data_IF_031069622190
#
_entry.id   IF_031069622190
#
_cell.length_a   1.000
_cell.length_b   1.000
_cell.length_c   1.000
_cell.angle_alpha   90.00
_cell.angle_beta   90.00
_cell.angle_gamma   90.00
#
_symmetry.space_group_name_H-M   'P 1'
#
loop_
_entity.id
_entity.type
_entity.pdbx_description
1 polymer ?
#
# COMPACT_ATOMS: atom_id res chain seq x y z
N UNK A 1 -38.91 -21.00 -4.43
CA UNK A 1 -38.81 -19.63 -3.28
C UNK A 1 -37.27 -19.52 -3.14
N UNK A 2 -37.02 -18.25 -3.27
CA UNK A 2 -35.92 -17.85 -3.08
C UNK A 2 -35.21 -17.54 -1.72
N UNK A 3 -34.81 -17.85 -0.54
CA UNK A 3 -34.44 -17.63 0.41
C UNK A 3 -33.70 -16.19 0.68
N UNK A 4 -34.80 -15.28 1.34
CA UNK A 4 -34.26 -13.86 1.84
C UNK A 4 -33.40 -14.02 2.67
N UNK A 5 -32.23 -13.58 2.37
CA UNK A 5 -31.34 -13.19 3.14
C UNK A 5 -31.02 -11.70 3.46
N UNK A 6 -31.41 -11.61 4.80
CA UNK A 6 -31.51 -9.99 5.40
C UNK A 6 -29.57 -10.05 5.39
N UNK A 7 -29.30 -9.13 4.67
CA UNK A 7 -28.07 -8.90 4.40
C UNK A 7 -28.15 -7.12 4.77
N UNK A 8 -28.21 -6.73 5.80
CA UNK A 8 -28.00 -5.13 6.04
C UNK A 8 -26.29 -5.47 6.10
N UNK A 9 -26.31 -4.63 5.00
CA UNK A 9 -24.92 -4.25 4.17
C UNK A 9 -24.92 -3.13 3.00
N UNK A 10 -26.02 -2.58 3.20
CA UNK A 10 -26.28 -1.02 2.37
C UNK A 10 -25.41 -0.05 2.90
N UNK A 11 -24.03 -0.37 3.11
CA UNK A 11 -22.90 0.44 3.05
C UNK A 11 -22.53 1.37 1.98
N UNK A 12 -23.12 2.33 1.55
CA UNK A 12 -22.36 2.89 0.21
C UNK A 12 -21.68 2.90 -0.70
N UNK A 13 -22.67 1.95 -1.96
CA UNK A 13 -22.15 1.85 -3.25
C UNK A 13 -22.68 2.65 -3.79
N UNK A 14 -22.06 3.26 -4.72
CA UNK A 14 -22.14 4.55 -5.87
C UNK A 14 -22.56 3.73 -7.03
N UNK A 15 -23.77 4.19 -7.73
CA UNK A 15 -24.20 3.25 -9.04
C UNK A 15 -22.96 3.30 -9.95
N UNK A 16 -21.37 3.45 -10.10
CA UNK A 16 -20.55 3.60 -11.00
C UNK A 16 -20.13 2.93 -10.60
N UNK A 17 -19.79 2.21 -9.65
CA UNK A 17 -18.81 0.74 -9.56
C UNK A 17 -19.61 -0.37 -9.31
N UNK A 18 -19.61 -0.86 -10.50
CA UNK A 18 -20.51 -2.15 -10.99
C UNK A 18 -19.32 -2.75 -11.39
N UNK A 19 -19.30 -3.97 -11.63
CA UNK A 19 -17.90 -4.57 -12.68
C UNK A 19 -18.99 -5.52 -13.61
N UNK A 20 -18.79 -5.07 -14.70
CA UNK A 20 -19.33 -6.13 -15.53
C UNK A 20 -18.19 -7.58 -15.63
N UNK A 21 -19.13 -8.39 -15.54
CA UNK A 21 -18.77 -9.89 -15.31
C UNK A 21 -18.80 -10.71 -16.63
N UNK A 22 -19.59 -10.41 -17.41
CA UNK A 22 -20.02 -11.25 -18.66
C UNK A 22 -20.88 -10.43 -19.62
N UNK A 23 -20.90 -10.07 -21.08
CA UNK A 23 -21.45 -9.44 -21.94
C UNK A 23 -21.83 -10.68 -22.80
N UNK A 24 -23.27 -10.77 -23.08
CA UNK A 24 -24.12 -11.83 -23.64
C UNK A 24 -24.75 -11.40 -24.48
N UNK A 25 -25.72 -12.34 -26.07
CA UNK A 25 -25.99 -12.29 -27.30
C UNK A 25 -27.53 -12.89 -26.81
N UNK A 26 -28.19 -12.48 -27.89
CA UNK A 26 -29.33 -13.19 -27.77
C UNK A 26 -29.47 -14.42 -27.88
N UNK A 27 -29.63 -15.21 -27.21
CA UNK A 27 -29.94 -16.79 -27.31
C UNK A 27 -28.71 -17.71 -26.13
N UNK A 28 -27.88 -17.05 -25.17
CA UNK A 28 -26.88 -17.13 -24.46
C UNK A 28 -27.73 -17.23 -23.03
N UNK A 29 -27.40 -18.37 -22.03
CA UNK A 29 -27.81 -18.07 -21.01
C UNK A 29 -26.65 -18.80 -20.04
N UNK A 30 -26.60 -18.05 -19.00
CA UNK A 30 -25.43 -18.30 -17.55
C UNK A 30 -25.73 -18.81 -16.39
N UNK A 31 -25.51 -20.20 -15.80
CA UNK A 31 -26.37 -19.96 -14.64
C UNK A 31 -25.15 -21.03 -13.47
N UNK A 32 -24.38 -20.37 -12.68
CA UNK A 32 -23.82 -20.58 -12.19
C UNK A 32 -23.86 -20.47 -10.00
N UNK A 33 -23.19 -21.46 -9.46
CA UNK A 33 -23.24 -21.10 -8.03
C UNK A 33 -21.70 -20.95 -7.58
N UNK A 34 -21.44 -20.28 -6.96
CA UNK A 34 -20.13 -19.98 -6.45
C UNK A 34 -20.37 -19.89 -4.73
N UNK A 35 -19.03 -20.29 -4.58
CA UNK A 35 -18.84 -20.50 -2.91
C UNK A 35 -17.75 -19.29 -2.17
N UNK A 36 -17.83 -18.49 -1.32
CA UNK A 36 -17.05 -17.65 -1.09
C UNK A 36 -16.30 -18.32 0.30
N UNK A 37 -15.12 -18.27 0.29
CA UNK A 37 -13.84 -18.88 1.18
C UNK A 37 -12.84 -17.76 1.81
N UNK A 38 -12.89 -17.62 3.29
CA UNK A 38 -12.00 -17.09 4.02
C UNK A 38 -10.25 -17.85 3.47
N UNK A 39 -9.49 -16.80 2.73
CA UNK A 39 -8.44 -17.23 2.68
C UNK A 39 -6.83 -16.11 3.08
N UNK A 40 -6.17 -16.14 2.37
CA UNK A 40 -4.79 -15.75 2.63
C UNK A 40 -3.83 -15.25 1.45
N UNK A 41 -3.56 -13.75 1.30
CA UNK A 41 -3.38 -13.06 0.04
C UNK A 41 -2.34 -13.97 -0.53
N UNK A 42 -1.56 -14.41 0.34
CA UNK A 42 0.37 -15.51 0.14
C UNK A 42 -0.25 -16.78 -0.91
N UNK A 43 -1.41 -17.28 -0.67
CA UNK A 43 -2.08 -18.26 -1.44
C UNK A 43 -2.72 -17.71 -2.92
N UNK A 44 -3.69 -16.91 -2.55
CA UNK A 44 -3.65 -15.93 -4.10
C UNK A 44 -3.69 -14.45 -3.73
N UNK A 45 -4.01 -13.78 -4.99
CA UNK A 45 -3.96 -12.31 -4.76
C UNK A 45 -5.51 -11.52 -4.63
N UNK A 46 -6.60 -12.61 -4.96
CA UNK A 46 -8.07 -12.56 -4.97
C UNK A 46 -8.52 -11.94 -3.75
N UNK A 47 -7.46 -12.61 -2.39
CA UNK A 47 -7.81 -12.73 -0.91
C UNK A 47 -7.01 -11.73 -0.52
N UNK A 48 -6.22 -10.77 -1.29
CA UNK A 48 -6.26 -9.02 -0.60
C UNK A 48 -6.83 -8.20 -0.56
N UNK A 49 -6.85 -7.54 0.84
CA UNK A 49 -7.85 -7.00 1.42
C UNK A 49 -6.72 -5.51 0.97
N UNK A 50 -5.74 -5.03 0.48
CA UNK A 50 -5.38 -3.92 0.07
C UNK A 50 -5.12 -3.70 -1.65
N UNK A 51 -5.57 -2.70 -2.14
CA UNK A 51 -5.52 -2.57 -3.40
C UNK A 51 -3.81 -2.05 -3.41
N UNK A 52 -3.34 -1.19 -3.07
CA UNK A 52 -2.08 -0.90 -3.20
C UNK A 52 -1.18 -0.58 -1.47
N UNK A 53 -0.11 -0.88 -1.50
CA UNK A 53 1.01 -0.44 0.01
C UNK A 53 1.94 -0.01 -0.57
N UNK A 54 2.36 1.43 -0.40
CA UNK A 54 3.63 2.00 -0.71
C UNK A 54 4.32 2.58 0.73
N UNK A 55 5.72 2.58 0.35
CA UNK A 55 6.38 3.40 1.82
C UNK A 55 7.27 3.96 1.02
N UNK A 56 7.38 5.47 1.93
CA UNK A 56 8.44 6.21 1.57
C UNK A 56 9.35 6.43 2.97
N UNK A 57 10.67 6.81 2.69
CA UNK A 57 11.00 6.82 4.53
C UNK A 57 12.52 7.94 4.55
N UNK A 58 12.67 8.32 2.59
CA UNK A 58 13.85 9.54 2.74
C UNK A 58 13.12 10.40 1.37
N UNK A 59 12.21 11.13 1.77
CA UNK A 59 11.79 11.85 0.75
C UNK A 59 12.51 13.05 -0.12
N UNK A 60 13.49 13.54 0.49
CA UNK A 60 14.86 14.43 0.37
C UNK A 60 15.89 13.81 -0.06
N UNK A 61 15.69 12.24 -0.15
CA UNK A 61 17.34 11.60 -1.09
C UNK A 61 18.16 11.71 -0.26
N UNK A 62 18.16 12.23 1.13
CA UNK A 62 19.76 12.66 2.28
C UNK A 62 20.66 11.90 2.23
N UNK A 63 19.79 10.57 2.31
CA UNK A 63 21.02 8.93 2.16
C UNK A 63 21.66 8.44 1.12
N UNK A 64 21.17 9.07 -0.17
CA UNK A 64 21.23 8.82 -1.18
C UNK A 64 20.95 7.35 -2.29
N UNK A 65 19.98 6.99 -1.23
CA UNK A 65 19.39 5.24 -1.60
C UNK A 65 18.67 6.01 -2.75
N UNK A 66 18.09 6.00 -3.10
CA UNK A 66 17.77 6.24 -4.19
C UNK A 66 18.28 6.79 -5.79
N UNK A 67 18.45 6.37 -6.44
CA UNK A 67 19.24 6.86 -7.81
C UNK A 67 18.48 7.27 -8.58
N UNK A 68 17.98 8.33 -8.90
CA UNK A 68 16.87 8.80 -10.15
C UNK A 68 17.77 8.79 -11.07
N UNK A 69 17.68 7.74 -12.75
CA UNK A 69 17.84 7.61 -13.76
C UNK A 69 18.27 8.54 -14.79
N UNK A 70 17.92 10.05 -14.56
CA UNK A 70 18.62 10.95 -15.28
C UNK A 70 18.44 12.30 -14.79
N UNK A 71 19.64 12.75 -14.59
CA UNK A 71 19.64 14.21 -13.95
C UNK A 71 19.38 15.55 -14.81
N UNK A 72 19.52 15.06 -16.07
CA UNK A 72 19.36 16.21 -17.22
C UNK A 72 17.99 16.71 -17.87
N UNK A 73 17.15 15.42 -17.32
CA UNK A 73 15.67 15.51 -17.38
C UNK A 73 14.96 16.39 -16.69
N UNK A 74 15.96 16.26 -15.65
CA UNK A 74 15.47 17.52 -14.22
C UNK A 74 15.06 19.04 -14.94
N UNK A 75 15.65 19.40 -15.93
CA UNK A 75 15.25 20.85 -16.05
C UNK A 75 14.43 21.16 -17.27
N UNK A 76 13.79 20.07 -18.20
CA UNK A 76 12.46 20.06 -18.38
C UNK A 76 10.89 19.90 -17.46
N UNK A 77 11.40 19.13 -17.00
CA UNK A 77 10.23 18.64 -15.99
C UNK A 77 10.05 19.57 -14.90
N UNK A 78 11.45 20.62 -14.75
CA UNK A 78 11.30 20.95 -13.33
C UNK A 78 10.68 22.49 -13.65
N UNK A 79 11.39 22.66 -15.22
CA UNK A 79 10.21 24.09 -15.92
C UNK A 79 8.43 23.99 -16.30
N UNK A 80 8.11 22.25 -16.53
CA UNK A 80 6.87 22.31 -16.07
C UNK A 80 6.19 21.66 -14.52
N UNK A 81 6.66 22.04 -13.89
CA UNK A 81 6.41 22.34 -12.22
C UNK A 81 5.67 20.98 -12.01
N UNK A 82 6.70 19.99 -12.43
CA UNK A 82 5.86 18.32 -13.04
C UNK A 82 6.67 17.48 -11.66
N UNK A 83 7.74 18.04 -11.07
CA UNK A 83 8.53 17.06 -10.47
C UNK A 83 7.38 16.56 -9.14
N UNK A 84 7.35 15.27 -9.13
CA UNK A 84 6.53 14.64 -8.47
C UNK A 84 7.27 14.33 -6.94
N UNK A 85 7.93 15.74 -6.36
CA UNK A 85 8.12 16.01 -5.22
C UNK A 85 7.14 15.07 -3.73
N UNK A 86 8.05 14.27 -3.26
CA UNK A 86 7.11 13.53 -2.20
C UNK A 86 6.33 14.77 -1.22
N UNK A 87 5.07 14.38 -1.19
CA UNK A 87 4.33 14.76 0.03
C UNK A 87 4.39 15.38 1.42
N UNK A 88 5.80 14.61 1.49
CA UNK A 88 6.64 14.72 2.99
C UNK A 88 7.85 15.37 2.75
N UNK A 89 8.01 15.84 1.89
CA UNK A 89 9.22 17.01 1.66
C UNK A 89 9.19 18.34 2.98
N UNK A 90 10.25 18.13 3.60
CA UNK A 90 10.11 19.33 3.94
C UNK A 90 11.09 20.49 3.73
N UNK A 91 11.50 20.54 2.26
CA UNK A 91 12.31 21.93 2.11
C UNK A 91 11.51 22.94 1.79
N UNK A 92 11.35 23.89 1.65
CA UNK A 92 10.87 25.35 1.53
C UNK A 92 10.65 25.02 -0.22
N UNK A 93 9.25 25.33 -0.77
CA UNK A 93 9.20 26.04 -2.08
C UNK A 93 9.55 26.94 -2.80
N UNK A 94 10.95 27.11 -2.85
CA UNK A 94 11.92 28.19 -3.04
C UNK A 94 10.62 28.62 -4.45
N UNK A 95 10.01 29.81 -4.05
CA UNK A 95 9.11 30.74 -5.27
C UNK A 95 10.19 31.87 -5.61
N UNK A 96 10.95 31.25 -6.43
CA UNK A 96 12.13 31.97 -7.33
C UNK A 96 13.63 31.28 -7.93
N UNK A 97 12.62 31.48 -9.38
CA UNK A 97 13.91 31.47 -10.40
C UNK A 97 15.27 30.75 -10.28
N UNK A 98 15.17 29.47 -11.17
CA UNK A 98 16.23 28.83 -11.60
C UNK A 98 17.51 29.45 -11.00
N UNK A 99 18.33 28.65 -10.09
CA UNK A 99 19.90 29.06 -9.47
C UNK A 99 20.28 27.93 -8.76
N UNK A 100 19.84 27.07 -9.03
CA UNK A 100 20.88 26.25 -9.04
C UNK A 100 20.40 24.65 -9.80
N UNK A 101 21.10 24.20 -10.51
CA UNK A 101 21.48 22.26 -10.69
C UNK A 101 21.32 21.89 -10.12
N UNK A 102 20.77 21.01 -9.96
CA UNK A 102 20.12 19.78 -8.41
C UNK A 102 19.89 19.83 -7.17
N UNK A 103 18.90 21.29 -6.94
CA UNK A 103 18.70 21.13 -5.74
C UNK A 103 17.00 20.52 -5.35
N UNK A 104 16.85 19.20 -5.83
CA UNK A 104 15.92 18.59 -5.54
C UNK A 104 16.20 18.21 -4.04
N UNK A 105 17.31 17.54 -3.83
CA UNK A 105 17.40 16.90 -3.32
C UNK A 105 17.87 17.64 -2.01
N UNK A 106 18.12 17.16 -0.65
CA UNK A 106 18.75 17.64 0.90
C UNK A 106 20.40 17.54 0.84
N UNK A 107 20.52 18.22 1.45
CA UNK A 107 22.14 17.83 1.93
C UNK A 107 22.55 16.42 2.25
N UNK A 108 23.34 15.95 1.28
CA UNK A 108 23.17 14.04 1.97
C UNK A 108 24.11 14.26 3.46
N UNK A 109 23.59 13.29 4.31
CA UNK A 109 24.46 13.62 5.48
C UNK A 109 24.53 11.33 5.89
N UNK A 110 25.95 11.32 5.82
CA UNK A 110 26.15 9.63 5.41
C UNK A 110 25.38 8.96 7.00
N UNK A 111 25.84 9.76 7.95
CA UNK A 111 25.85 9.10 9.90
C UNK A 111 24.34 9.43 9.81
N UNK A 112 23.44 9.52 8.92
CA UNK A 112 21.82 9.78 9.24
C UNK A 112 21.25 8.65 9.05
N UNK A 113 20.16 8.28 9.65
CA UNK A 113 19.57 7.04 10.00
C UNK A 113 17.71 7.39 9.50
N UNK A 114 17.43 6.75 8.92
CA UNK A 114 15.58 6.28 8.53
C UNK A 114 14.94 5.74 9.84
N UNK A 115 14.68 6.99 10.47
CA UNK A 115 14.08 6.42 11.33
C UNK A 115 12.36 7.14 11.54
N UNK A 116 12.07 7.41 10.03
CA UNK A 116 10.55 7.48 9.71
C UNK A 116 10.26 7.01 8.73
N UNK A 117 8.83 6.58 8.63
CA UNK A 117 8.52 5.48 7.14
C UNK A 117 7.16 6.24 7.44
N UNK A 118 6.88 6.96 5.86
CA UNK A 118 5.55 7.35 5.63
C UNK A 118 4.67 6.01 4.86
N UNK A 119 3.69 5.77 5.27
CA UNK A 119 2.73 4.22 4.35
C UNK A 119 1.70 4.65 3.96
N UNK A 120 1.51 4.56 2.36
CA UNK A 120 0.20 4.83 2.04
C UNK A 120 -0.56 3.11 1.71
N UNK A 121 -1.51 3.11 2.42
CA UNK A 121 -2.36 1.88 2.18
C UNK A 121 -3.71 2.28 1.63
N UNK A 122 -3.97 1.90 0.91
CA UNK A 122 -4.79 1.44 -0.30
C UNK A 122 -5.82 0.65 -0.07
N UNK A 123 -7.35 0.81 0.48
CA UNK A 123 -8.02 -0.70 0.33
C UNK A 123 -8.72 -1.06 -0.65
N UNK A 124 -8.85 -2.24 -1.00
CA UNK A 124 -9.59 -2.99 -1.70
C UNK A 124 -11.07 -2.84 -1.76
N UNK A 125 -12.10 -1.99 -0.74
CA UNK A 125 -13.06 -1.87 -0.39
C UNK A 125 -13.79 -2.75 1.03
N UNK A 126 -12.72 -4.08 0.86
CA UNK A 126 -13.29 -4.93 1.86
C UNK A 126 -13.12 -4.57 3.55
N UNK A 127 -12.29 -3.69 3.89
CA UNK A 127 -11.75 -3.53 5.13
C UNK A 127 -11.75 -2.30 4.86
N UNK A 128 -11.75 -1.19 5.91
CA UNK A 128 -10.71 0.30 6.32
C UNK A 128 -9.59 -0.17 6.20
N UNK A 129 -9.14 0.61 5.72
CA UNK A 129 -7.65 0.91 5.59
C UNK A 129 -6.76 0.66 7.37
N UNK A 130 -7.37 2.13 7.64
CA UNK A 130 -7.24 1.33 9.67
C UNK A 130 -6.84 0.03 9.85
N UNK A 131 -8.61 -0.61 9.88
CA UNK A 131 -8.35 -2.13 10.60
C UNK A 131 -7.24 -2.97 9.69
N UNK A 132 -7.43 -2.89 8.41
CA UNK A 132 -5.71 -3.53 7.38
C UNK A 132 -4.72 -3.27 8.77
N UNK A 133 -4.24 -2.13 8.87
CA UNK A 133 -2.98 -1.58 9.48
C UNK A 133 -3.13 -2.59 11.27
N UNK A 134 -4.10 -2.60 11.84
CA UNK A 134 -3.92 -3.17 12.68
C UNK A 134 -4.47 -4.45 12.94
N UNK A 135 -4.76 -5.11 12.04
CA UNK A 135 -4.68 -6.12 11.86
C UNK A 135 -3.40 -7.23 11.27
N UNK A 136 -2.59 -6.21 10.87
CA UNK A 136 -1.37 -6.21 10.37
C UNK A 136 -0.52 -6.13 11.55
N UNK A 137 -0.43 -5.56 12.52
CA UNK A 137 0.29 -5.50 13.90
C UNK A 137 -0.48 -6.72 14.33
N UNK A 138 -1.16 -7.07 14.64
CA UNK A 138 -1.58 -8.31 15.27
C UNK A 138 -1.56 -9.44 14.60
N UNK A 139 -1.11 -9.93 13.54
CA UNK A 139 -0.81 -11.05 13.24
C UNK A 139 0.99 -11.22 13.35
N UNK A 140 1.32 -9.76 13.14
CA UNK A 140 2.86 -9.54 13.46
C UNK A 140 3.20 -10.43 14.60
N UNK A 141 2.72 -9.90 15.93
CA UNK A 141 2.47 -9.60 17.35
C UNK A 141 2.17 -11.66 17.72
N UNK A 142 1.35 -11.86 16.48
CA UNK A 142 1.37 -13.21 17.01
C UNK A 142 1.72 -13.93 16.51
N UNK A 143 2.72 -13.87 15.13
CA UNK A 143 3.97 -14.40 15.25
C UNK A 143 5.11 -14.46 16.06
N UNK A 144 5.33 -13.13 16.32
CA UNK A 144 6.72 -13.34 17.39
C UNK A 144 6.22 -14.27 18.96
N UNK A 145 4.96 -13.98 19.10
CA UNK A 145 4.24 -15.29 20.44
C UNK A 145 4.41 -16.23 20.27
N UNK A 146 4.29 -16.95 18.98
CA UNK A 146 4.51 -18.68 18.37
C UNK A 146 6.07 -18.76 18.61
N UNK A 147 6.69 -18.03 17.88
CA UNK A 147 7.94 -18.25 18.09
C UNK A 147 8.23 -18.16 19.56
N UNK A 148 8.07 -17.60 20.35
CA UNK A 148 8.45 -17.40 22.02
C UNK A 148 8.32 -18.58 22.66
N UNK A 149 7.16 -19.31 22.39
CA UNK A 149 6.29 -19.89 22.76
C UNK A 149 7.15 -21.20 22.96
N UNK A 150 7.46 -21.39 21.28
CA UNK A 150 8.44 -22.81 20.24
C UNK A 150 9.64 -23.16 21.44
N UNK A 151 10.53 -21.37 21.23
CA UNK A 151 11.43 -21.66 21.72
C UNK A 151 11.67 -21.82 23.40
N UNK A 152 11.06 -21.07 24.23
CA UNK A 152 10.67 -21.54 25.27
C UNK A 152 10.30 -23.09 25.34
N UNK A 153 9.88 -23.79 25.45
CA UNK A 153 9.36 -25.18 24.82
C UNK A 153 10.45 -26.33 24.48
N UNK A 154 11.91 -25.65 23.85
CA UNK A 154 12.66 -25.76 23.16
C UNK A 154 13.90 -26.14 24.37
N UNK A 155 13.88 -24.92 25.31
CA UNK A 155 14.65 -25.33 25.80
C UNK A 155 14.27 -25.33 27.44
N UNK A 156 13.15 -25.99 27.65
CA UNK A 156 12.90 -26.92 28.30
C UNK A 156 12.65 -28.51 28.01
N UNK A 157 12.85 -28.45 27.26
CA UNK A 157 13.50 -30.36 26.38
C UNK A 157 15.16 -30.41 26.47
N UNK A 158 15.88 -28.87 26.85
CA UNK A 158 17.26 -29.32 26.42
C UNK A 158 17.93 -29.24 28.02
N UNK A 159 16.64 -29.41 28.83
CA UNK A 159 17.58 -29.70 30.22
C UNK A 159 17.15 -31.50 30.63
#
# INVERSE_FOLDING_TARGET
>A
MPIRGNVESTLYKKPEDDILIVKMRAGQELKFHAYARKGIAKEHAKWDACASVAFEYDPDNILRHTTFPNPTEWFLWAFMNYRPRSEFSDLADNEGYVSSLCLAEGKYDYNKHADMFYFNVESSGALKATNIVFSAISALKNKINNIGMELDALKSTAC
#
